data_IF_702397941902
#
_entry.id   IF_702397941902
#
_cell.length_a   1.000
_cell.length_b   1.000
_cell.length_c   1.000
_cell.angle_alpha   90.00
_cell.angle_beta   90.00
_cell.angle_gamma   90.00
#
_symmetry.space_group_name_H-M   'P 1'
#
loop_
_entity.id
_entity.type
_entity.pdbx_description
1 polymer ?
#
# COMPACT_ATOMS: atom_id res chain seq x y z
N UNK A 1 -7.69 10.42 19.54
CA UNK A 1 -8.09 10.76 18.19
C UNK A 1 -8.33 9.16 17.51
N UNK A 2 -9.38 8.54 17.65
CA UNK A 2 -9.42 7.17 17.18
C UNK A 2 -10.01 7.13 15.66
N UNK A 3 -9.20 7.15 14.87
CA UNK A 3 -9.92 7.17 13.37
C UNK A 3 -10.02 5.47 12.90
N UNK A 4 -11.66 5.15 13.51
CA UNK A 4 -12.32 4.20 13.12
C UNK A 4 -12.39 3.90 11.85
N UNK A 5 -11.43 2.93 11.19
CA UNK A 5 -11.06 2.65 9.83
C UNK A 5 -12.01 1.41 9.65
N UNK A 6 -13.22 2.12 8.96
CA UNK A 6 -14.40 1.08 8.57
C UNK A 6 -13.61 0.26 7.11
N UNK A 7 -12.77 -0.43 8.11
CA UNK A 7 -13.04 -1.27 6.25
C UNK A 7 -13.73 -1.82 5.19
N UNK A 8 -13.88 -0.68 4.20
CA UNK A 8 -14.06 -0.95 2.75
C UNK A 8 -13.76 -2.14 2.25
N UNK A 9 -14.80 -3.70 2.66
CA UNK A 9 -14.56 -4.65 1.86
C UNK A 9 -14.34 -4.73 0.22
N UNK A 10 -12.91 -4.11 -0.17
CA UNK A 10 -12.50 -4.03 -1.68
C UNK A 10 -11.11 -3.48 -1.87
N UNK A 11 -10.45 -2.44 -0.44
CA UNK A 11 -9.20 -2.24 -0.37
C UNK A 11 -8.25 -3.15 0.40
N UNK A 12 -7.44 -3.44 -0.47
CA UNK A 12 -6.22 -4.28 0.28
C UNK A 12 -5.30 -3.61 1.21
N UNK A 13 -5.16 -2.45 1.17
CA UNK A 13 -4.47 -1.64 2.30
C UNK A 13 -4.93 0.24 2.35
N UNK A 14 -5.41 0.33 3.75
CA UNK A 14 -5.56 1.77 4.26
C UNK A 14 -4.74 2.69 3.76
N UNK A 15 -4.53 3.61 3.83
CA UNK A 15 -3.85 4.71 3.72
C UNK A 15 -2.66 4.67 4.87
N UNK A 16 -3.01 4.45 5.96
CA UNK A 16 -1.89 4.09 6.91
C UNK A 16 -1.06 2.92 7.21
N UNK A 17 -1.65 1.84 6.83
CA UNK A 17 -1.45 0.69 6.20
C UNK A 17 -0.38 0.78 4.97
N UNK A 18 -0.25 1.57 4.17
CA UNK A 18 -0.05 2.10 2.56
C UNK A 18 1.78 3.04 3.71
N UNK A 19 1.48 3.69 4.61
CA UNK A 19 2.54 4.05 4.63
C UNK A 19 3.42 3.60 5.30
N UNK A 20 3.23 2.46 6.87
CA UNK A 20 3.60 1.77 7.08
C UNK A 20 4.88 1.21 5.72
N UNK A 21 4.28 0.18 5.11
CA UNK A 21 5.28 0.06 4.14
C UNK A 21 6.25 0.72 3.41
N UNK A 22 5.78 1.68 2.88
CA UNK A 22 6.93 2.66 2.23
C UNK A 22 7.66 2.80 3.83
N UNK A 23 7.38 3.39 4.90
CA UNK A 23 7.97 3.54 5.89
C UNK A 23 9.30 2.45 6.21
N UNK A 24 8.89 0.94 6.23
CA UNK A 24 9.49 -0.18 5.84
C UNK A 24 10.44 -0.32 5.11
N UNK A 25 10.05 -0.14 4.40
CA UNK A 25 10.53 -0.23 2.55
C UNK A 25 12.20 0.65 2.83
N UNK A 26 11.70 2.17 2.88
CA UNK A 26 13.04 2.97 3.25
C UNK A 26 14.02 2.72 4.37
N UNK A 27 13.39 2.19 5.94
CA UNK A 27 14.22 1.81 6.93
C UNK A 27 15.07 0.67 6.70
N UNK A 28 14.56 -0.63 5.66
CA UNK A 28 14.93 -1.85 5.78
C UNK A 28 16.43 -1.44 4.93
N UNK A 29 18.19 -1.70 5.06
CA UNK A 29 18.69 -1.75 4.43
C UNK A 29 19.41 -3.42 4.15
N UNK A 30 19.64 -3.68 3.18
CA UNK A 30 19.30 -3.45 1.77
C UNK A 30 17.58 -3.13 1.81
N UNK A 31 17.41 -2.48 0.85
CA UNK A 31 15.97 -2.16 0.60
C UNK A 31 15.22 -3.90 0.37
N UNK A 32 14.50 -4.15 1.10
CA UNK A 32 13.32 -5.67 0.89
C UNK A 32 12.95 -5.14 -0.69
N UNK A 33 12.65 -6.74 -0.95
CA UNK A 33 12.08 -6.91 -2.67
C UNK A 33 10.56 -7.03 -2.23
N UNK A 34 10.07 -6.42 -3.43
CA UNK A 34 8.29 -6.07 -3.50
C UNK A 34 7.49 -7.87 -2.90
N UNK A 35 8.29 -8.77 -2.88
CA UNK A 35 7.82 -10.01 -2.37
C UNK A 35 7.46 -10.15 -1.23
N UNK A 36 8.85 -9.86 -0.45
CA UNK A 36 9.06 -9.56 1.26
C UNK A 36 8.29 -8.35 1.57
N UNK A 37 7.96 -7.83 0.86
CA UNK A 37 6.84 -6.53 1.88
C UNK A 37 5.53 -7.08 1.38
N UNK A 38 5.37 -7.78 0.62
CA UNK A 38 4.13 -8.43 0.68
C UNK A 38 3.72 -9.59 1.49
N UNK A 39 4.72 -10.06 2.00
CA UNK A 39 4.71 -11.33 2.75
C UNK A 39 4.67 -10.22 4.25
N UNK A 40 5.45 -9.50 4.45
CA UNK A 40 5.40 -8.44 5.45
C UNK A 40 4.59 -7.97 5.80
N UNK A 41 4.09 -7.26 4.82
CA UNK A 41 2.35 -6.91 4.84
C UNK A 41 1.45 -7.61 5.02
N UNK A 42 1.24 -8.75 4.79
CA UNK A 42 0.26 -9.77 4.91
C UNK A 42 0.90 -10.15 6.69
N UNK A 43 1.82 -10.37 7.39
CA UNK A 43 2.61 -10.96 8.26
C UNK A 43 1.75 -9.50 9.51
N UNK A 44 2.30 -8.42 9.01
CA UNK A 44 1.97 -7.26 10.15
C UNK A 44 0.33 -6.91 10.05
N UNK A 45 -0.29 -7.10 9.41
CA UNK A 45 -1.84 -7.14 9.00
C UNK A 45 -2.75 -7.58 8.71
N UNK A 46 -2.06 -8.92 9.52
CA UNK A 46 -3.31 -10.08 9.21
C UNK A 46 -4.24 -10.09 8.23
N UNK A 47 -3.11 -10.01 7.20
CA UNK A 47 -4.72 -10.18 5.92
C UNK A 47 -4.31 -11.43 5.91
N UNK A 48 -5.74 -12.46 5.13
CA UNK A 48 -5.86 -13.23 4.92
C UNK A 48 -5.04 -13.96 3.36
N UNK A 49 -4.54 -13.11 2.57
CA UNK A 49 -4.05 -13.19 1.45
C UNK A 49 -2.68 -12.14 1.39
N UNK A 50 -1.65 -11.91 1.11
CA UNK A 50 -0.48 -11.25 1.01
C UNK A 50 -0.80 -10.28 -0.12
N UNK A 51 -0.73 -9.10 -0.81
CA UNK A 51 -1.08 -8.07 -1.77
C UNK A 51 -0.11 -8.49 -2.67
N UNK A 52 -0.48 -8.29 -4.00
CA UNK A 52 0.09 -8.63 -4.88
C UNK A 52 1.53 -7.32 -5.41
N UNK A 53 2.41 -8.24 -5.95
CA UNK A 53 3.98 -6.87 -5.99
C UNK A 53 3.29 -5.98 -6.69
N UNK A 54 2.42 -5.86 -7.71
CA UNK A 54 2.04 -4.75 -8.70
C UNK A 54 1.46 -3.48 -7.48
N UNK A 55 0.53 -4.31 -6.68
CA UNK A 55 -0.23 -3.47 -5.56
C UNK A 55 1.17 -3.21 -4.37
N UNK A 56 2.07 -3.47 -3.84
CA UNK A 56 3.11 -2.93 -3.07
C UNK A 56 4.08 -2.12 -4.13
N UNK A 57 4.19 -2.56 -5.79
CA UNK A 57 4.99 -1.22 -6.45
C UNK A 57 4.09 -0.11 -6.26
N UNK A 58 2.83 0.06 -6.80
CA UNK A 58 2.15 1.12 -7.05
C UNK A 58 1.50 2.01 -5.61
N UNK A 59 1.63 1.28 -4.24
CA UNK A 59 1.72 1.88 -3.19
C UNK A 59 3.26 2.44 -2.71
N UNK A 60 4.72 2.16 -2.87
CA UNK A 60 5.63 2.57 -3.42
C UNK A 60 5.51 3.79 -4.23
N UNK A 61 5.42 3.57 -5.43
CA UNK A 61 5.06 4.65 -6.72
C UNK A 61 4.60 6.26 -5.62
N UNK A 62 3.60 5.77 -5.33
CA UNK A 62 2.36 6.47 -4.80
C UNK A 62 2.63 7.17 -3.25
N UNK A 63 4.05 7.05 -2.86
CA UNK A 63 4.41 7.15 -1.66
C UNK A 63 4.32 8.66 -1.21
N UNK A 64 4.43 9.41 -2.03
CA UNK A 64 4.01 11.08 -1.85
C UNK A 64 2.75 11.55 -1.50
N UNK A 65 2.32 10.76 -2.70
CA UNK A 65 0.44 10.37 -2.04
C UNK A 65 0.15 10.34 -1.19
N UNK A 66 0.67 9.22 -0.86
CA UNK A 66 0.15 8.18 0.73
C UNK A 66 0.52 9.26 1.56
N UNK A 67 1.69 9.65 1.59
CA UNK A 67 2.46 10.56 3.35
C UNK A 67 1.57 11.95 2.89
N UNK A 68 1.22 12.49 1.59
CA UNK A 68 0.45 13.64 1.73
C UNK A 68 -1.05 13.83 2.19
N UNK A 69 -1.56 12.54 2.58
CA UNK A 69 -3.08 11.93 2.33
C UNK A 69 -3.13 11.66 4.28
N UNK A 70 -2.10 11.04 4.35
CA UNK A 70 -1.54 10.58 5.75
C UNK A 70 -1.76 12.00 6.86
N UNK A 71 -0.73 12.53 6.66
CA UNK A 71 -0.72 14.00 7.09
C UNK A 71 -1.92 14.95 7.29
N UNK A 72 -3.05 14.63 6.19
CA UNK A 72 -4.04 15.69 5.83
C UNK A 72 -5.34 14.84 6.55
N UNK A 73 -5.65 13.65 7.39
CA UNK A 73 -6.09 13.08 8.21
C UNK A 73 -7.27 12.54 7.15
N UNK A 74 -7.23 12.88 5.39
CA UNK A 74 -8.13 12.41 4.97
C UNK A 74 -8.11 10.76 4.17
N UNK A 75 -9.13 10.57 4.65
CA UNK A 75 -9.58 9.34 4.59
C UNK A 75 -9.89 8.94 3.18
N UNK A 76 -9.65 9.28 1.68
CA UNK A 76 -10.26 9.48 0.86
C UNK A 76 -9.38 8.20 -0.19
N UNK A 77 -10.31 7.33 -0.19
CA UNK A 77 -9.85 5.65 -0.65
C UNK A 77 -9.39 6.00 -2.11
N UNK A 78 -8.33 6.40 -2.34
CA UNK A 78 -7.58 6.27 -4.05
C UNK A 78 -7.70 4.87 -4.76
N UNK A 79 -8.54 4.60 -4.94
CA UNK A 79 -8.44 3.31 -6.02
C UNK A 79 -7.75 4.37 -7.59
N UNK A 80 -6.49 3.86 -8.14
CA UNK A 80 -6.32 4.16 -9.10
C UNK A 80 -5.68 2.53 -9.93
N UNK A 81 -6.77 2.04 -10.14
CA UNK A 81 -6.89 1.05 -10.99
C UNK A 81 -6.65 1.39 -12.18
N UNK A 82 -5.17 1.85 -13.19
CA UNK A 82 -4.56 1.73 -14.42
C UNK A 82 -4.38 0.70 -14.80
N UNK A 83 -5.23 -0.34 -15.26
CA UNK A 83 -4.59 -1.73 -16.06
C UNK A 83 -4.36 -1.06 -17.53
N UNK A 84 -3.38 -0.45 -18.03
CA UNK A 84 -2.61 -0.20 -18.77
C UNK A 84 -2.51 -1.47 -19.80
N UNK A 85 -3.23 -2.05 -20.41
CA UNK A 85 -3.24 -2.96 -21.58
C UNK A 85 -3.12 -2.21 -22.71
N UNK A 86 -1.73 -3.14 -23.07
CA UNK A 86 -1.49 -2.06 -24.41
C UNK A 86 -0.08 -3.06 -24.90
N UNK A 87 0.07 -4.36 -25.32
CA UNK A 87 -0.10 -4.86 -26.62
C UNK A 87 0.88 -4.47 -27.65
N UNK A 88 1.75 -5.77 -27.76
CA UNK A 88 3.14 -5.95 -28.69
C UNK A 88 2.97 -4.67 -30.35
N UNK A 89 4.00 -4.63 -30.27
CA UNK A 89 4.57 -4.64 -31.69
C UNK A 89 5.56 -4.99 -31.87
#
# INVERSE_FOLDING_TARGET
>A
MTCTTKQTKGKWLTIAQKWQVIEEHGRSQPSPSLADLARWSQAKFKLSQPPSRATIANTLRSATTVKSSFSRGECHASSTNTTRARSAE
#
